data_IF_242915966321
#
_entry.id   IF_242915966321
#
_cell.length_a   1.000
_cell.length_b   1.000
_cell.length_c   1.000
_cell.angle_alpha   90.00
_cell.angle_beta   90.00
_cell.angle_gamma   90.00
#
_symmetry.space_group_name_H-M   'P 1'
#
loop_
_entity.id
_entity.type
_entity.pdbx_description
1 polymer ?
#
# COMPACT_ATOMS: atom_id res chain seq x y z
N UNK A 1 22.29 1.55 -5.35
CA UNK A 1 21.16 0.73 -5.54
C UNK A 1 20.78 -0.23 -4.45
N UNK A 2 20.13 -0.58 -4.16
CA UNK A 2 19.59 -1.31 -3.03
C UNK A 2 19.86 -2.72 -3.90
N UNK A 3 20.78 -3.71 -2.59
CA UNK A 3 21.19 -5.31 -2.54
C UNK A 3 20.35 -6.34 -2.38
N UNK A 4 19.98 -7.12 -3.69
CA UNK A 4 19.55 -8.70 -3.60
C UNK A 4 19.41 -8.86 -2.60
N UNK A 5 20.50 -8.86 -1.18
CA UNK A 5 20.31 -9.45 -0.09
C UNK A 5 19.20 -8.75 1.07
N UNK A 6 18.97 -7.39 0.20
CA UNK A 6 17.87 -6.49 1.06
C UNK A 6 16.75 -6.94 0.70
N UNK A 7 16.41 -6.90 -0.67
CA UNK A 7 15.40 -7.19 -1.48
C UNK A 7 14.95 -8.83 -0.46
N UNK A 8 15.61 -9.61 -0.44
CA UNK A 8 15.27 -10.98 -0.54
C UNK A 8 14.80 -11.18 1.42
N UNK A 9 15.61 -10.67 2.12
CA UNK A 9 15.51 -10.41 3.60
C UNK A 9 14.09 -9.40 3.54
N UNK A 10 13.37 -8.52 2.85
CA UNK A 10 12.25 -8.00 2.77
C UNK A 10 10.92 -8.95 2.75
N UNK A 11 11.32 -9.80 1.42
CA UNK A 11 10.96 -10.21 0.96
C UNK A 11 10.21 -11.91 1.70
N UNK A 12 11.45 -12.39 2.67
CA UNK A 12 11.58 -13.21 4.03
C UNK A 12 10.57 -12.85 4.65
N UNK A 13 10.54 -11.30 5.26
CA UNK A 13 10.08 -10.78 6.52
C UNK A 13 8.66 -10.49 6.22
N UNK A 14 7.89 -9.68 4.92
CA UNK A 14 6.69 -10.13 4.79
C UNK A 14 6.27 -10.99 4.51
N UNK A 15 6.34 -12.06 4.04
CA UNK A 15 6.00 -13.11 3.49
C UNK A 15 5.53 -14.45 5.01
N UNK A 16 6.43 -13.95 5.97
CA UNK A 16 6.69 -14.63 7.36
C UNK A 16 4.94 -14.72 8.13
N UNK A 17 4.28 -15.86 8.74
CA UNK A 17 3.26 -15.74 8.99
C UNK A 17 3.11 -15.31 10.37
N UNK A 18 4.03 -14.67 11.06
CA UNK A 18 3.78 -13.91 11.67
C UNK A 18 2.86 -12.27 11.65
N UNK A 19 1.91 -12.02 12.48
CA UNK A 19 0.71 -10.64 11.52
C UNK A 19 1.36 -9.29 11.75
N UNK A 20 2.90 -9.02 12.70
CA UNK A 20 3.19 -8.09 12.79
C UNK A 20 3.56 -7.24 11.24
N UNK A 21 3.48 -6.18 11.36
CA UNK A 21 3.28 -5.21 9.76
C UNK A 21 5.14 -4.45 10.41
N UNK A 22 4.86 -3.99 11.21
CA UNK A 22 6.05 -3.11 11.89
C UNK A 22 7.32 -3.42 11.30
N UNK A 23 8.10 -5.14 11.68
CA UNK A 23 9.49 -5.22 11.10
C UNK A 23 9.26 -5.21 9.64
N UNK A 24 8.28 -5.66 8.61
CA UNK A 24 8.47 -4.84 6.82
C UNK A 24 8.34 -3.70 6.62
N UNK A 25 7.56 -3.12 7.46
CA UNK A 25 7.72 -1.57 7.16
C UNK A 25 8.78 -0.85 7.86
N UNK A 26 9.66 -0.89 8.72
CA UNK A 26 11.13 -0.61 9.11
C UNK A 26 11.46 -0.81 7.99
N UNK A 27 11.98 -1.87 7.31
CA UNK A 27 12.62 -2.33 6.10
C UNK A 27 12.26 -1.84 4.67
N UNK A 28 10.95 -1.02 4.62
CA UNK A 28 10.66 -0.25 3.55
C UNK A 28 11.45 1.52 4.17
N UNK A 29 11.14 1.98 5.31
CA UNK A 29 11.62 3.01 5.80
C UNK A 29 13.35 3.06 5.34
N UNK A 30 14.68 1.76 5.61
CA UNK A 30 15.42 1.57 5.76
C UNK A 30 15.90 1.65 3.94
N UNK A 31 15.22 2.14 3.20
CA UNK A 31 15.60 2.59 1.98
C UNK A 31 15.87 4.04 1.37
N UNK A 32 15.03 4.98 2.59
CA UNK A 32 15.44 5.97 2.61
C UNK A 32 16.69 6.49 4.12
N UNK A 33 16.25 5.69 5.33
CA UNK A 33 17.19 5.87 6.47
C UNK A 33 17.83 4.57 6.39
N UNK A 34 19.14 3.82 5.77
CA UNK A 34 19.37 2.72 5.71
C UNK A 34 20.58 2.55 7.18
N UNK A 35 20.69 2.95 8.09
CA UNK A 35 21.28 3.11 9.48
C UNK A 35 20.05 3.19 10.44
N UNK A 36 18.93 3.02 10.20
CA UNK A 36 17.89 2.92 11.00
C UNK A 36 18.39 1.91 12.04
N UNK A 37 18.43 2.38 13.86
CA UNK A 37 17.94 1.33 14.56
C UNK A 37 16.35 1.22 14.74
N UNK A 38 15.75 -0.20 14.92
CA UNK A 38 14.31 -0.60 15.05
C UNK A 38 14.02 -0.74 15.96
N UNK A 39 14.77 -0.43 17.12
CA UNK A 39 14.55 -1.12 18.08
C UNK A 39 13.60 -0.44 19.45
N UNK A 40 14.33 1.06 19.73
CA UNK A 40 13.61 2.04 19.96
C UNK A 40 12.06 2.37 19.53
N UNK A 41 11.72 2.39 18.44
CA UNK A 41 10.30 2.36 17.76
C UNK A 41 9.52 0.94 17.90
N UNK A 42 10.31 -0.08 17.79
CA UNK A 42 9.45 -1.30 18.40
C UNK A 42 8.96 -1.11 20.10
N UNK A 43 9.96 -1.08 20.92
CA UNK A 43 9.78 -0.93 22.36
C UNK A 43 8.67 0.33 22.36
N UNK A 44 8.95 1.48 21.96
CA UNK A 44 7.41 2.51 21.36
C UNK A 44 5.92 1.64 21.33
N UNK A 45 6.04 1.03 20.55
CA UNK A 45 4.91 0.36 19.97
C UNK A 45 4.33 -0.46 21.00
N UNK A 46 5.39 -1.37 21.61
CA UNK A 46 5.03 -2.00 22.75
C UNK A 46 4.62 -1.57 24.26
N UNK A 47 5.29 -0.48 24.26
CA UNK A 47 4.74 0.47 25.14
C UNK A 47 3.36 1.38 25.16
N UNK A 48 3.16 1.80 23.87
CA UNK A 48 1.82 2.37 23.50
C UNK A 48 0.96 0.85 23.58
N UNK A 49 0.84 -0.50 23.38
CA UNK A 49 0.40 -1.11 22.92
C UNK A 49 -0.33 -1.15 25.13
N UNK A 50 0.52 -1.22 25.70
CA UNK A 50 0.34 -1.49 26.87
C UNK A 50 -0.44 -0.33 27.85
N UNK A 51 -0.13 0.64 27.42
CA UNK A 51 -1.22 1.84 27.37
C UNK A 51 -2.54 1.67 26.97
N UNK A 52 -2.72 1.70 25.70
CA UNK A 52 -4.09 1.25 25.04
C UNK A 52 -4.25 0.14 25.64
N UNK A 53 -3.56 -1.18 26.49
CA UNK A 53 -4.34 -2.39 26.42
C UNK A 53 -4.84 -1.85 28.38
N UNK A 54 -4.63 -0.64 28.97
CA UNK A 54 -5.23 -0.78 30.00
C UNK A 54 -6.51 0.58 29.91
N UNK A 55 -6.36 1.04 28.59
CA UNK A 55 -7.61 1.74 28.34
C UNK A 55 -8.61 0.70 28.14
N UNK A 56 -8.16 -0.01 27.72
CA UNK A 56 -9.69 -0.92 27.37
C UNK A 56 -10.12 -1.92 28.24
N UNK A 57 -9.02 -2.55 29.36
CA UNK A 57 -9.00 -3.04 30.17
C UNK A 57 -10.25 -2.26 31.16
N UNK A 58 -9.83 -0.81 31.57
CA UNK A 58 -10.82 -0.14 32.54
C UNK A 58 -12.76 -0.06 31.83
N UNK A 59 -13.00 -0.65 30.73
CA UNK A 59 -13.62 -0.27 29.93
C UNK A 59 -15.07 -1.79 30.76
N UNK A 60 -13.89 -2.91 31.26
CA UNK A 60 -14.54 -4.50 31.54
C UNK A 60 -14.63 -5.02 30.51
N UNK A 61 -14.71 -6.67 30.37
CA UNK A 61 -14.69 -7.24 29.89
C UNK A 61 -15.86 -7.59 29.05
N UNK A 62 -17.02 -7.14 29.65
CA UNK A 62 -18.32 -7.04 28.32
C UNK A 62 -18.34 -5.65 27.37
N UNK A 63 -17.78 -4.85 27.32
CA UNK A 63 -17.04 -3.95 26.62
C UNK A 63 -17.62 -4.33 25.32
N UNK A 64 -18.26 -3.78 23.95
CA UNK A 64 -18.60 -4.36 22.77
C UNK A 64 -17.65 -3.56 22.11
N UNK A 65 -17.17 -3.77 21.01
CA UNK A 65 -16.44 -3.65 19.83
C UNK A 65 -15.89 -1.90 19.66
N UNK A 66 -17.24 -1.67 19.77
CA UNK A 66 -17.57 -0.06 19.18
C UNK A 66 -16.55 1.36 20.29
N UNK A 67 -16.92 -0.11 21.74
CA UNK A 67 -16.24 0.78 22.91
C UNK A 67 -14.97 0.75 23.28
N UNK A 68 -14.50 -0.68 22.55
CA UNK A 68 -13.07 -0.54 22.92
C UNK A 68 -12.21 -0.14 21.46
N UNK A 69 -12.95 0.23 20.05
CA UNK A 69 -12.42 0.93 19.38
C UNK A 69 -12.34 2.01 19.19
N UNK A 70 -13.46 2.72 20.13
CA UNK A 70 -13.21 3.83 20.90
C UNK A 70 -12.32 4.89 21.63
N UNK A 71 -11.71 3.62 22.36
CA UNK A 71 -11.05 4.07 23.56
C UNK A 71 -9.36 3.90 22.86
N UNK A 72 -9.42 3.00 21.87
CA UNK A 72 -8.20 3.08 20.97
C UNK A 72 -7.66 4.04 20.43
N UNK A 73 -9.00 4.79 19.39
CA UNK A 73 -9.05 5.71 18.63
C UNK A 73 -8.79 7.29 19.85
N UNK A 74 -9.29 7.72 21.28
CA UNK A 74 -9.13 8.71 21.45
C UNK A 74 -7.21 8.45 22.28
N UNK A 75 -7.36 7.55 22.33
CA UNK A 75 -5.57 7.00 22.73
C UNK A 75 -4.70 7.57 21.80
N UNK A 76 -5.16 7.13 20.64
CA UNK A 76 -3.92 7.71 19.56
C UNK A 76 -3.99 8.65 18.89
N UNK A 77 -5.28 9.14 18.60
CA UNK A 77 -5.73 10.73 18.19
C UNK A 77 -5.71 11.45 19.16
N UNK A 78 -6.05 11.51 20.30
CA UNK A 78 -6.10 12.76 21.18
C UNK A 78 -5.40 12.84 22.19
N UNK A 79 -4.62 11.62 22.64
CA UNK A 79 -3.54 11.66 23.69
C UNK A 79 -2.20 11.50 23.15
N UNK A 80 -1.97 10.93 22.61
CA UNK A 80 -0.75 10.44 21.47
C UNK A 80 -0.50 11.65 20.31
N UNK A 81 -1.49 11.97 19.85
CA UNK A 81 -1.79 13.42 19.20
C UNK A 81 -1.30 13.04 17.50
N UNK A 82 -1.98 11.57 17.15
CA UNK A 82 -1.42 11.17 16.15
C UNK A 82 -2.37 11.83 15.03
N UNK A 83 -2.48 12.45 13.59
CA UNK A 83 -3.24 12.87 12.82
C UNK A 83 -2.70 12.78 11.10
N UNK A 84 -3.87 13.07 10.70
CA UNK A 84 -3.54 13.16 9.08
C UNK A 84 -2.96 14.06 8.89
N UNK A 85 -2.02 13.59 7.82
CA UNK A 85 -1.45 15.47 7.29
C UNK A 85 -1.99 15.45 5.87
N UNK A 86 -2.89 16.73 5.90
CA UNK A 86 -3.46 16.71 5.09
C UNK A 86 -3.06 17.93 4.13
N UNK A 87 -2.11 18.66 4.91
CA UNK A 87 -1.42 20.19 4.40
C UNK A 87 -0.26 19.65 3.33
N UNK A 88 0.63 18.65 3.83
CA UNK A 88 1.59 17.96 3.23
C UNK A 88 1.17 16.37 3.10
N UNK A 89 0.66 16.28 2.27
CA UNK A 89 0.23 14.66 2.13
C UNK A 89 1.12 14.13 1.31
N UNK A 90 1.42 14.56 0.43
CA UNK A 90 2.55 13.86 -0.73
C UNK A 90 3.76 14.25 -0.19
N UNK A 91 4.19 14.32 1.26
CA UNK A 91 5.56 14.41 2.02
C UNK A 91 5.92 13.05 1.79
N UNK A 92 6.82 12.23 1.59
CA UNK A 92 7.27 11.19 1.86
C UNK A 92 7.67 10.68 2.74
N UNK A 93 8.09 11.53 3.93
CA UNK A 93 7.85 10.95 5.58
C UNK A 93 6.79 10.57 5.68
N UNK A 94 5.53 11.13 5.20
CA UNK A 94 4.25 10.12 5.72
C UNK A 94 4.54 8.34 5.82
N UNK A 95 5.05 7.96 4.59
CA UNK A 95 4.89 6.94 4.15
C UNK A 95 5.69 5.65 5.38
N UNK A 96 6.64 6.54 6.09
CA UNK A 96 8.02 5.46 6.99
C UNK A 96 7.47 5.74 8.01
N UNK A 97 7.56 4.72 8.86
CA UNK A 97 6.83 4.02 10.27
C UNK A 97 8.14 4.89 10.66
N UNK A 98 8.87 4.69 11.34
CA UNK A 98 10.25 6.08 11.91
C UNK A 98 9.39 7.28 12.21
N UNK A 99 9.09 7.72 10.89
CA UNK A 99 8.97 9.11 10.83
C UNK A 99 7.45 9.42 10.98
N UNK A 100 6.33 8.53 11.19
CA UNK A 100 5.20 8.51 11.33
C UNK A 100 5.04 8.65 13.05
N UNK A 101 5.78 7.70 13.54
CA UNK A 101 6.08 7.65 15.04
C UNK A 101 6.80 8.72 16.08
N UNK A 102 7.77 9.30 14.81
CA UNK A 102 8.31 10.94 15.32
C UNK A 102 7.43 11.84 15.42
N UNK A 103 6.74 12.48 14.34
CA UNK A 103 6.21 13.26 13.78
C UNK A 103 4.50 13.03 14.44
N UNK A 104 4.14 12.02 14.62
CA UNK A 104 2.89 11.77 15.00
C UNK A 104 2.01 11.76 13.65
N UNK A 105 2.60 12.52 12.64
CA UNK A 105 1.68 12.70 11.26
C UNK A 105 1.91 11.68 10.19
N UNK A 106 1.25 11.16 9.57
CA UNK A 106 0.90 9.98 8.09
C UNK A 106 0.22 10.30 7.55
N UNK A 107 0.04 9.76 6.21
CA UNK A 107 -1.29 9.19 5.41
C UNK A 107 -1.82 7.97 5.80
N UNK A 108 -3.68 7.81 5.30
CA UNK A 108 -4.40 6.42 5.88
C UNK A 108 -4.05 4.99 6.13
N UNK A 109 -2.72 4.58 4.95
CA UNK A 109 -2.33 3.41 5.45
C UNK A 109 -1.26 3.14 6.59
N UNK A 110 -0.44 4.07 6.72
CA UNK A 110 0.89 4.44 7.93
C UNK A 110 0.06 4.89 9.47
N UNK A 111 -0.82 6.00 9.23
CA UNK A 111 -1.79 6.13 10.72
C UNK A 111 -2.27 4.49 10.81
N UNK A 112 -3.24 3.69 9.34
CA UNK A 112 -3.69 2.36 9.74
C UNK A 112 -2.82 1.35 10.47
N UNK A 113 -1.90 1.48 9.84
CA UNK A 113 -0.59 0.88 10.26
C UNK A 113 -0.06 0.33 12.14
N UNK A 114 0.11 2.00 12.55
CA UNK A 114 0.27 2.20 14.02
C UNK A 114 -1.15 1.97 14.85
N UNK A 115 -1.97 2.57 13.99
CA UNK A 115 -3.60 1.60 14.84
C UNK A 115 -3.40 -0.04 14.84
N UNK A 116 -3.35 -0.69 14.04
CA UNK A 116 -3.37 -2.22 14.06
C UNK A 116 -2.01 -2.72 15.05
N UNK A 117 -0.84 -2.42 15.06
CA UNK A 117 -0.09 -2.37 15.86
C UNK A 117 0.13 -2.48 17.62
N UNK A 118 -0.64 -0.91 17.65
CA UNK A 118 -1.21 -0.75 18.79
C UNK A 118 -2.05 -1.62 19.20
N UNK A 119 -3.21 -1.92 18.23
CA UNK A 119 -4.32 -2.79 18.77
C UNK A 119 -4.34 -4.24 19.02
N UNK A 120 -3.60 -4.48 18.00
CA UNK A 120 -3.03 -6.05 18.54
C UNK A 120 -2.28 -6.42 19.92
N UNK A 121 -1.38 -5.18 20.22
CA UNK A 121 -1.06 -5.46 21.47
C UNK A 121 -1.34 -5.19 22.60
N UNK A 122 -2.94 -4.29 22.59
CA UNK A 122 -3.69 -3.83 23.57
C UNK A 122 -4.68 -5.25 23.60
N UNK A 123 -4.75 -6.43 22.93
CA UNK A 123 -5.65 -7.48 22.42
C UNK A 123 -6.51 -7.32 22.04
N UNK A 124 -6.99 -5.83 21.06
CA UNK A 124 -7.93 -5.97 20.52
C UNK A 124 -8.01 -5.86 18.89
N UNK A 125 -8.37 -7.04 18.34
CA UNK A 125 -8.25 -7.64 17.15
C UNK A 125 -8.89 -6.83 15.94
N UNK A 126 -8.04 -6.27 15.17
CA UNK A 126 -8.13 -4.85 14.39
C UNK A 126 -7.86 -5.26 13.02
N UNK A 127 -8.34 -5.16 11.36
CA UNK A 127 -8.15 -5.82 10.30
C UNK A 127 -7.91 -4.27 9.62
N UNK A 128 -6.90 -4.39 8.76
CA UNK A 128 -6.67 -3.22 7.44
C UNK A 128 -7.84 -3.66 6.69
N UNK A 129 -7.92 -2.42 5.74
CA UNK A 129 -9.47 -3.00 4.25
C UNK A 129 -8.68 -1.68 3.44
N UNK A 130 -8.26 -2.33 2.23
CA UNK A 130 -7.62 -1.89 1.11
C UNK A 130 -9.05 -0.91 0.13
N UNK A 131 -9.43 -0.09 0.77
CA UNK A 131 -10.87 1.04 0.39
C UNK A 131 -10.26 1.47 -0.99
N UNK A 132 -11.10 1.77 -2.25
CA UNK A 132 -10.55 2.44 -3.12
C UNK A 132 -10.35 4.45 -2.56
N UNK A 133 -9.07 4.73 -2.79
CA UNK A 133 -8.46 5.87 -2.60
C UNK A 133 -8.41 6.19 -1.61
N UNK A 134 -8.55 5.51 -0.19
CA UNK A 134 -8.10 5.53 0.85
C UNK A 134 -7.57 4.36 1.41
N UNK A 135 -7.20 3.78 2.85
CA UNK A 135 -7.45 2.81 3.49
C UNK A 135 -8.09 3.01 4.99
N UNK A 136 -9.21 1.84 5.35
CA UNK A 136 -10.00 1.77 6.34
C UNK A 136 -9.68 0.95 7.36
N UNK A 137 -10.15 0.65 8.30
CA UNK A 137 -9.73 -0.45 9.53
C UNK A 137 -11.02 -1.13 9.58
N UNK A 138 -11.28 -2.05 10.23
CA UNK A 138 -12.48 -2.71 10.57
C UNK A 138 -12.08 -3.70 12.12
N UNK A 139 -13.26 -3.71 12.84
CA UNK A 139 -13.28 -4.76 13.65
C UNK A 139 -13.82 -6.30 13.15
N UNK A 140 -13.28 -7.20 13.78
CA UNK A 140 -14.23 -8.46 13.83
C UNK A 140 -15.48 -8.49 14.02
N UNK A 141 -16.53 -9.29 13.28
CA UNK A 141 -17.67 -9.52 13.87
C UNK A 141 -17.85 -10.21 15.22
N UNK A 142 -18.65 -9.53 16.29
CA UNK A 142 -18.98 -10.51 17.37
C UNK A 142 -19.95 -11.34 17.79
N UNK A 143 -19.40 -12.28 17.92
CA UNK A 143 -20.64 -13.89 17.74
C UNK A 143 -21.23 -13.46 19.13
N UNK A 144 -22.39 -13.54 18.95
CA UNK A 144 -23.98 -13.79 19.81
C UNK A 144 -24.54 -12.16 20.19
N UNK A 145 -24.34 -10.96 19.54
CA UNK A 145 -24.84 -10.09 20.36
C UNK A 145 -26.12 -9.94 19.92
N UNK A 146 -26.48 -10.40 20.97
CA UNK A 146 -27.93 -10.70 20.75
C UNK A 146 -29.07 -9.59 21.12
N UNK A 147 -29.35 -9.47 19.38
CA UNK A 147 -30.30 -8.43 19.21
C UNK A 147 -29.94 -8.13 17.62
N UNK A 148 -29.44 -9.48 16.71
CA UNK A 148 -29.24 -9.04 15.30
C UNK A 148 -28.16 -7.39 15.26
N UNK A 149 -27.51 -7.52 16.07
CA UNK A 149 -26.80 -6.15 15.35
C UNK A 149 -25.27 -7.03 16.21
N UNK A 150 -24.50 -7.96 15.54
CA UNK A 150 -23.41 -7.88 15.10
C UNK A 150 -22.94 -6.83 14.39
N UNK A 151 -22.64 -5.58 15.13
CA UNK A 151 -22.38 -4.87 14.29
C UNK A 151 -20.43 -4.49 13.98
N UNK A 152 -20.05 -4.99 12.87
CA UNK A 152 -18.85 -4.34 12.51
C UNK A 152 -18.53 -2.96 12.73
N UNK A 153 -17.81 -2.58 13.46
CA UNK A 153 -17.20 -1.26 13.08
C UNK A 153 -15.81 -0.69 12.17
N UNK A 154 -16.73 -0.25 11.41
CA UNK A 154 -15.37 0.57 10.78
C UNK A 154 -14.75 2.11 10.89
N UNK A 155 -13.22 2.29 11.16
CA UNK A 155 -12.73 3.28 11.49
C UNK A 155 -11.92 3.80 10.33
N UNK A 156 -12.11 5.61 10.36
CA UNK A 156 -11.02 5.87 9.65
C UNK A 156 -9.74 6.20 10.56
N UNK A 157 -8.72 6.23 10.01
CA UNK A 157 -7.34 6.61 11.30
C UNK A 157 -6.84 7.89 10.63
N UNK A 158 -7.06 8.09 9.49
CA UNK A 158 -6.99 9.39 9.04
C UNK A 158 -7.53 10.62 8.97
N UNK A 159 -9.15 10.34 9.81
CA UNK A 159 -9.56 11.85 9.90
C UNK A 159 -10.21 11.03 11.75
N UNK A 160 -8.53 11.27 12.45
CA UNK A 160 -8.85 11.29 13.98
C UNK A 160 -9.14 9.72 14.04
N UNK A 161 -9.47 8.62 13.70
CA UNK A 161 -10.15 7.55 14.18
C UNK A 161 -11.20 7.36 14.00
N UNK A 162 -12.32 8.42 13.56
CA UNK A 162 -13.77 8.24 13.30
C UNK A 162 -14.15 6.89 13.00
N UNK A 163 -15.44 6.77 13.07
CA UNK A 163 -16.12 5.89 13.22
C UNK A 163 -17.57 5.57 11.95
N UNK A 164 -17.37 5.25 10.87
CA UNK A 164 -17.84 5.13 9.82
C UNK A 164 -19.56 3.97 9.92
N UNK A 165 -20.17 4.93 9.11
CA UNK A 165 -21.11 4.15 9.01
C UNK A 165 -20.90 4.18 7.51
N UNK A 166 -22.24 2.68 6.74
CA UNK A 166 -22.12 2.60 5.33
C UNK A 166 -22.31 3.69 4.27
N UNK A 167 -23.37 4.69 4.65
CA UNK A 167 -23.74 5.64 4.35
C UNK A 167 -22.24 6.68 4.36
N UNK A 168 -21.47 6.60 4.98
CA UNK A 168 -20.30 7.42 5.07
C UNK A 168 -18.75 6.67 4.32
N UNK A 169 -19.50 5.59 4.19
CA UNK A 169 -18.38 4.49 3.16
C UNK A 169 -18.65 5.00 1.79
N UNK A 170 -20.24 4.87 1.57
CA UNK A 170 -20.48 5.32 0.10
C UNK A 170 -19.97 6.41 -0.12
N UNK A 171 -20.20 7.59 0.43
CA UNK A 171 -19.82 8.53 0.26
C UNK A 171 -18.28 9.01 -0.02
N UNK A 172 -17.62 8.27 1.11
CA UNK A 172 -16.05 8.59 0.70
C UNK A 172 -15.45 7.97 -0.67
N UNK A 173 -16.05 6.39 -1.39
CA UNK A 173 -16.22 5.85 -2.45
C UNK A 173 -16.20 6.62 -3.32
N UNK A 174 -17.74 7.43 -3.48
CA UNK A 174 -18.03 8.79 -4.45
C UNK A 174 -16.75 9.96 -4.79
N UNK A 175 -16.24 9.79 -3.67
CA UNK A 175 -15.49 11.08 -3.36
C UNK A 175 -14.21 10.97 -4.09
N UNK A 176 -13.59 9.21 -4.29
CA UNK A 176 -12.17 8.76 -4.66
C UNK A 176 -12.57 7.84 -6.50
N UNK A 177 -13.83 7.59 -6.15
CA UNK A 177 -13.88 6.33 -7.75
C UNK A 177 -14.99 7.18 -8.49
N UNK A 178 -15.82 8.40 -8.13
CA UNK A 178 -16.43 9.01 -8.96
C UNK A 178 -18.01 8.24 -8.31
N UNK A 179 -19.01 9.65 -8.77
CA UNK A 179 -20.57 9.64 -7.88
C UNK A 179 -21.06 8.37 -8.24
N UNK A 180 -21.32 7.56 -9.75
CA UNK A 180 -21.81 6.70 -9.91
C UNK A 180 -20.82 5.25 -9.55
N UNK A 181 -20.03 5.50 -8.90
CA UNK A 181 -19.48 4.23 -7.99
C UNK A 181 -20.71 3.68 -7.02
N UNK A 182 -20.75 2.33 -7.47
CA UNK A 182 -21.81 1.56 -6.72
C UNK A 182 -21.05 0.98 -5.73
N UNK A 183 -21.42 1.30 -4.37
CA UNK A 183 -20.90 0.55 -3.12
C UNK A 183 -21.35 -0.91 -2.99
N UNK A 184 -20.61 -1.53 -2.66
CA UNK A 184 -19.91 -3.15 -2.48
C UNK A 184 -19.82 -3.52 -1.15
N UNK A 185 -19.99 -4.00 -0.32
CA UNK A 185 -19.45 -4.99 1.07
C UNK A 185 -18.80 -5.48 0.72
N UNK A 186 -17.83 -6.11 -0.30
CA UNK A 186 -16.80 -6.70 -0.67
C UNK A 186 -15.66 -5.73 -0.47
N UNK A 187 -15.81 -4.40 -1.00
CA UNK A 187 -14.31 -3.54 -0.80
C UNK A 187 -14.41 -3.29 0.83
N UNK A 188 -15.46 -3.75 1.86
CA UNK A 188 -14.29 -4.00 3.04
C UNK A 188 -14.28 -5.13 2.95
N UNK A 189 -13.36 -6.03 2.48
CA UNK A 189 -12.70 -7.46 2.51
C UNK A 189 -11.70 -7.15 3.31
N UNK A 190 -11.24 -7.99 4.20
CA UNK A 190 -9.71 -7.67 5.71
C UNK A 190 -9.43 -7.92 4.44
N UNK A 191 -7.54 -7.09 4.61
CA UNK A 191 -6.79 -6.74 3.91
C UNK A 191 -5.92 -7.62 4.51
N UNK A 192 -5.03 -8.81 3.41
CA UNK A 192 -3.67 -9.83 4.39
C UNK A 192 -3.05 -8.47 4.10
N UNK A 193 -1.45 -9.19 5.11
CA UNK A 193 -0.12 -8.44 5.18
C UNK A 193 0.17 -8.37 3.85
N UNK A 194 0.21 -9.81 2.79
CA UNK A 194 1.19 -8.80 1.81
C UNK A 194 0.24 -7.92 1.51
N UNK A 195 -1.18 -7.90 0.86
CA UNK A 195 -2.17 -6.68 0.38
C UNK A 195 -1.58 -5.54 1.16
N UNK A 196 -1.48 -5.13 2.41
CA UNK A 196 -1.25 -3.72 2.99
C UNK A 196 0.70 -3.49 2.55
N UNK A 197 1.06 -4.18 2.65
CA UNK A 197 2.79 -3.63 2.37
C UNK A 197 2.58 -3.52 0.83
N UNK A 198 1.99 -4.31 -0.17
CA UNK A 198 2.05 -3.76 -1.72
C UNK A 198 1.48 -2.28 -1.97
N UNK A 199 0.31 -2.42 -1.29
CA UNK A 199 -0.24 -1.17 -1.01
C UNK A 199 0.80 0.60 -0.58
N UNK A 200 0.90 -0.52 0.67
CA UNK A 200 2.10 0.80 1.48
C UNK A 200 3.17 1.25 -0.16
N UNK A 201 3.94 0.08 -0.69
CA UNK A 201 4.93 0.65 -1.38
C UNK A 201 4.68 1.39 -2.91
N UNK A 202 2.99 0.80 -2.91
CA UNK A 202 2.76 1.55 -4.57
C UNK A 202 2.58 3.04 -4.12
N UNK A 203 1.85 3.13 -2.74
CA UNK A 203 2.56 4.77 -2.46
C UNK A 203 2.95 5.18 -2.44
N UNK A 204 4.39 5.01 -2.01
CA UNK A 204 5.48 5.24 -1.95
C UNK A 204 6.47 5.63 -3.15
N UNK A 205 5.63 4.69 -4.22
CA UNK A 205 6.24 4.82 -5.60
C UNK A 205 5.52 5.79 -6.64
N UNK A 206 4.44 6.27 -5.99
CA UNK A 206 3.74 6.92 -6.58
C UNK A 206 3.96 8.69 -6.46
N UNK A 207 4.49 8.84 -5.02
CA UNK A 207 5.05 9.99 -4.73
C UNK A 207 6.33 10.08 -5.21
N UNK A 208 7.19 9.00 -5.28
CA UNK A 208 8.48 8.97 -6.14
C UNK A 208 8.54 9.54 -6.91
N UNK A 209 7.79 9.04 -8.11
CA UNK A 209 7.59 9.30 -9.40
C UNK A 209 6.87 10.76 -9.52
N UNK A 210 6.07 11.33 -9.10
CA UNK A 210 5.64 12.75 -9.00
C UNK A 210 6.90 13.72 -8.91
N UNK A 211 7.37 13.41 -7.73
CA UNK A 211 8.95 13.78 -7.80
C UNK A 211 9.82 14.25 -8.28
N UNK A 212 9.48 13.02 -9.16
CA UNK A 212 10.88 12.38 -10.26
C UNK A 212 12.24 12.45 -9.28
N UNK A 213 11.71 11.42 -8.55
CA UNK A 213 13.05 10.92 -7.65
C UNK A 213 13.05 9.07 -7.88
N UNK A 214 13.68 9.01 -9.50
CA UNK A 214 13.45 7.46 -10.14
C UNK A 214 14.33 6.83 -9.22
N UNK A 215 15.80 7.02 -8.75
CA UNK A 215 16.29 6.31 -8.10
C UNK A 215 15.47 5.33 -6.88
N UNK A 216 14.60 6.36 -6.40
CA UNK A 216 13.97 5.68 -5.24
C UNK A 216 12.74 5.39 -5.86
N UNK A 217 12.16 5.26 -6.46
CA UNK A 217 10.96 4.96 -7.33
C UNK A 217 11.57 3.51 -7.81
N UNK A 218 12.55 3.22 -8.32
CA UNK A 218 13.15 2.21 -9.28
C UNK A 218 13.36 1.04 -7.97
N UNK A 219 13.89 1.70 -6.57
CA UNK A 219 14.06 0.83 -5.61
C UNK A 219 13.14 0.02 -5.57
N UNK A 220 12.23 1.12 -4.85
CA UNK A 220 10.47 0.48 -4.67
C UNK A 220 10.22 -0.29 -5.48
N UNK A 221 10.18 -0.22 -6.60
CA UNK A 221 9.22 -1.37 -7.32
C UNK A 221 10.34 -2.43 -7.45
N UNK A 222 11.42 -2.46 -7.49
CA UNK A 222 12.28 -4.32 -6.48
C UNK A 222 11.56 -4.48 -5.49
N UNK A 223 11.12 -3.77 -4.54
CA UNK A 223 10.74 -4.47 -3.61
C UNK A 223 9.15 -5.34 -3.51
N UNK A 224 8.96 -4.20 -4.83
CA UNK A 224 7.19 -4.64 -5.01
C UNK A 224 7.76 -5.79 -6.13
N UNK A 225 8.46 -5.85 -6.88
CA UNK A 225 8.76 -7.36 -7.85
C UNK A 225 9.13 -8.37 -7.07
N UNK A 226 9.66 -8.11 -5.77
CA UNK A 226 10.36 -9.04 -4.58
C UNK A 226 9.15 -9.78 -3.91
N UNK A 227 8.26 -8.65 -3.55
CA UNK A 227 6.92 -9.85 -2.95
C UNK A 227 6.22 -10.29 -4.34
N UNK A 228 5.88 -9.92 -5.35
CA UNK A 228 4.89 -10.28 -6.73
C UNK A 228 5.55 -10.30 -7.68
N UNK A 229 6.37 -11.00 -7.86
CA UNK A 229 7.12 -11.42 -9.60
C UNK A 229 6.35 -11.50 -10.80
N UNK A 230 5.00 -11.39 -10.57
CA UNK A 230 4.07 -11.61 -11.74
C UNK A 230 3.30 -10.34 -11.91
N UNK A 231 3.85 -9.47 -11.43
CA UNK A 231 2.62 -7.66 -11.40
C UNK A 231 3.49 -7.40 -12.34
N UNK A 232 2.97 -7.41 -13.47
CA UNK A 232 3.20 -6.86 -14.81
C UNK A 232 3.27 -5.38 -15.32
N UNK A 233 2.54 -4.51 -14.49
CA UNK A 233 2.86 -3.41 -14.22
C UNK A 233 4.06 -2.60 -13.65
N UNK A 234 4.39 -3.32 -12.63
CA UNK A 234 5.59 -3.24 -11.52
C UNK A 234 6.78 -3.80 -12.32
N UNK A 235 6.98 -4.43 -13.40
CA UNK A 235 7.71 -5.25 -14.36
C UNK A 235 8.13 -3.95 -15.47
N UNK A 236 7.12 -3.43 -16.04
CA UNK A 236 6.90 -2.32 -16.98
C UNK A 236 7.48 -1.10 -16.36
N UNK A 237 6.97 -0.64 -15.52
CA UNK A 237 7.55 0.42 -14.47
C UNK A 237 8.81 0.36 -13.90
N UNK A 238 9.48 -0.73 -13.79
CA UNK A 238 11.01 -0.76 -13.65
C UNK A 238 11.75 -0.51 -14.85
N UNK A 239 11.33 -1.38 -15.90
CA UNK A 239 12.08 -1.25 -17.37
C UNK A 239 11.84 0.68 -17.54
N UNK A 240 10.80 1.35 -17.55
CA UNK A 240 10.92 2.70 -17.81
C UNK A 240 11.46 3.23 -17.21
N UNK A 241 11.71 3.13 -15.38
CA UNK A 241 12.67 4.18 -14.31
C UNK A 241 14.03 3.26 -14.80
N UNK A 242 14.31 2.29 -15.04
CA UNK A 242 15.56 2.00 -15.35
C UNK A 242 16.32 2.80 -17.03
N UNK A 243 15.36 2.92 -18.11
CA UNK A 243 15.65 3.99 -19.29
C UNK A 243 15.45 5.38 -18.61
N UNK A 244 14.89 5.58 -17.31
CA UNK A 244 15.40 7.29 -17.03
C UNK A 244 16.45 7.52 -16.42
N UNK A 245 17.32 6.26 -16.02
CA UNK A 245 18.19 5.92 -14.78
C UNK A 245 19.43 5.84 -16.32
N UNK A 246 19.22 5.81 -17.42
CA UNK A 246 20.35 5.66 -18.36
C UNK A 246 20.70 3.74 -18.27
N UNK A 247 19.74 3.16 -17.61
CA UNK A 247 20.30 1.73 -17.48
C UNK A 247 19.80 1.14 -18.52
N UNK A 248 20.22 1.57 -19.42
CA UNK A 248 19.52 0.70 -21.07
C UNK A 248 19.84 -0.72 -21.05
N UNK A 249 20.23 -1.33 -20.78
CA UNK A 249 20.36 -3.04 -20.69
C UNK A 249 19.19 -3.41 -19.87
N UNK A 250 19.45 -2.78 -18.80
CA UNK A 250 18.25 -3.15 -17.59
C UNK A 250 16.63 -3.00 -18.68
N UNK A 251 16.82 -2.03 -18.68
CA UNK A 251 15.04 -1.27 -19.55
C UNK A 251 15.14 -2.18 -20.28
N UNK A 252 15.82 -2.55 -21.27
CA UNK A 252 15.39 -3.50 -22.47
C UNK A 252 14.68 -4.91 -22.40
N UNK A 253 15.25 -5.80 -21.22
CA UNK A 253 15.62 -6.78 -20.63
C UNK A 253 13.79 -6.73 -20.24
N UNK A 254 13.16 -5.07 -19.27
CA UNK A 254 12.22 -5.97 -18.71
C UNK A 254 11.53 -5.45 -19.33
N UNK A 255 11.46 -4.45 -20.15
CA UNK A 255 10.74 -3.84 -21.13
C UNK A 255 9.54 -5.10 -22.68
N UNK A 256 11.03 -5.34 -22.81
CA UNK A 256 10.90 -6.90 -23.72
C UNK A 256 10.44 -8.29 -22.90
N UNK A 257 10.70 -8.28 -21.60
CA UNK A 257 9.67 -9.30 -20.89
C UNK A 257 8.28 -9.02 -20.59
N UNK A 258 8.03 -7.45 -20.12
CA UNK A 258 7.08 -7.39 -20.50
C UNK A 258 5.85 -7.40 -21.76
N UNK A 259 6.39 -6.56 -22.73
CA UNK A 259 5.81 -7.06 -24.31
C UNK A 259 5.85 -8.75 -24.66
N UNK A 260 6.35 -9.29 -23.63
CA UNK A 260 6.19 -10.45 -24.35
C UNK A 260 5.09 -11.73 -23.60
N UNK A 261 4.98 -11.14 -22.31
CA UNK A 261 3.58 -11.46 -21.41
C UNK A 261 2.35 -11.07 -21.46
N UNK A 262 2.34 -9.82 -22.22
CA UNK A 262 1.32 -8.88 -22.22
C UNK A 262 0.77 -9.20 -23.82
N UNK A 263 1.68 -9.67 -24.70
CA UNK A 263 1.35 -9.84 -26.53
C UNK A 263 0.12 -10.56 -26.63
N UNK A 264 -1.03 -10.72 -27.08
CA UNK A 264 -1.86 -11.12 -27.29
C UNK A 264 -1.35 -12.46 -28.30
N UNK A 265 -2.64 -13.38 -28.37
CA UNK A 265 -1.99 -14.10 -29.70
C UNK A 265 -2.70 -14.40 -30.77
N UNK A 266 -2.90 -13.21 -30.91
CA UNK A 266 -3.12 -12.45 -32.03
C UNK A 266 -2.33 -11.62 -33.22
N UNK A 267 -1.78 -11.34 -31.89
CA UNK A 267 -0.32 -9.93 -32.48
C UNK A 267 0.82 -10.18 -32.80
N UNK A 268 0.72 -11.55 -32.88
CA UNK A 268 2.25 -12.27 -33.14
C UNK A 268 2.25 -12.63 -34.71
N UNK A 269 1.35 -12.70 -35.63
CA UNK A 269 1.14 -13.11 -36.72
C UNK A 269 0.46 -11.98 -37.90
N UNK A 270 0.17 -10.34 -37.12
CA UNK A 270 -0.79 -10.03 -38.28
C UNK A 270 0.34 -9.09 -38.99
N UNK A 271 1.73 -9.17 -40.22
CA UNK A 271 1.37 -8.25 -41.46
C UNK A 271 0.13 -8.49 -42.17
N UNK A 272 -0.49 -7.53 -41.53
CA UNK A 272 -2.18 -7.71 -42.10
C UNK A 272 -2.92 -6.64 -41.61
N UNK A 273 -3.44 -6.03 -42.50
CA UNK A 273 -4.67 -4.85 -42.54
C UNK A 273 -6.04 -5.43 -42.36
N UNK A 274 -6.39 -4.79 -41.23
CA UNK A 274 -8.02 -4.91 -40.41
C UNK A 274 -8.52 -3.89 -39.48
N UNK A 275 -9.04 -3.40 -39.81
CA UNK A 275 -10.06 -2.43 -38.57
C UNK A 275 -10.52 -2.93 -37.70
N UNK A 276 -10.88 -2.55 -36.82
CA UNK A 276 -11.62 -3.01 -35.11
C UNK A 276 -12.07 -2.08 -34.46
N UNK A 277 -13.56 -1.69 -34.99
CA UNK A 277 -14.62 -1.19 -33.67
C UNK A 277 -14.89 -1.93 -32.78
N UNK A 278 -14.77 -1.75 -31.43
CA UNK A 278 -14.70 -2.78 -30.19
C UNK A 278 -14.72 -1.96 -28.90
N UNK A 279 -15.35 -1.24 -28.20
CA UNK A 279 -15.29 -1.04 -26.73
C UNK A 279 -14.07 -0.95 -25.71
N UNK A 280 -13.86 0.37 -25.67
CA UNK A 280 -13.90 1.22 -24.38
C UNK A 280 -13.17 0.84 -23.02
N UNK A 281 -12.29 -0.23 -23.06
CA UNK A 281 -11.45 -0.36 -22.25
C UNK A 281 -10.20 -0.87 -23.36
N UNK A 282 -9.77 -1.51 -24.16
CA UNK A 282 -9.12 -2.22 -24.72
C UNK A 282 -7.92 -1.18 -25.62
N UNK A 283 -8.43 -0.11 -25.64
CA UNK A 283 -7.68 1.04 -26.06
C UNK A 283 -6.56 1.40 -25.71
N UNK A 284 -6.72 1.76 -24.45
CA UNK A 284 -6.05 2.56 -23.26
C UNK A 284 -4.73 1.58 -23.11
N UNK A 285 -4.90 0.12 -23.39
CA UNK A 285 -3.90 -0.90 -23.32
C UNK A 285 -3.24 -1.14 -24.26
N UNK A 286 -3.83 -1.45 -25.50
CA UNK A 286 -3.29 -1.16 -27.40
C UNK A 286 -2.17 0.37 -27.35
N UNK A 287 -2.72 1.42 -26.94
CA UNK A 287 -1.76 2.60 -26.68
C UNK A 287 -0.64 2.24 -26.38
N UNK A 288 -0.68 2.22 -24.95
CA UNK A 288 0.51 1.64 -24.07
C UNK A 288 1.20 0.39 -24.46
N UNK A 289 0.86 -0.50 -24.97
CA UNK A 289 1.55 -1.90 -26.02
C UNK A 289 2.88 -1.21 -26.81
N UNK A 290 1.55 -0.21 -27.88
CA UNK A 290 2.62 0.45 -28.62
C UNK A 290 3.37 1.61 -28.71
N UNK A 291 3.52 2.34 -27.05
CA UNK A 291 4.24 3.12 -27.29
C UNK A 291 5.39 2.46 -25.79
N UNK A 292 5.01 1.34 -25.78
CA UNK A 292 6.63 0.84 -25.01
C UNK A 292 7.50 -0.24 -26.30
N UNK A 293 6.79 -0.49 -27.32
CA UNK A 293 7.42 -1.04 -28.23
C UNK A 293 8.66 0.01 -29.11
N UNK A 294 8.18 1.24 -29.32
CA UNK A 294 8.82 2.37 -29.43
C UNK A 294 9.91 2.47 -28.79
N UNK A 295 9.70 2.47 -27.30
CA UNK A 295 10.94 2.43 -26.37
C UNK A 295 11.81 1.28 -26.69
N UNK A 296 11.60 0.38 -26.56
CA UNK A 296 12.49 -0.90 -27.06
C UNK A 296 12.92 -1.21 -28.49
N UNK A 297 12.62 -0.46 -29.56
CA UNK A 297 13.23 -0.33 -30.58
C UNK A 297 14.15 0.68 -30.71
N UNK A 298 14.07 1.48 -30.00
CA UNK A 298 14.95 2.94 -29.64
C UNK A 298 16.16 2.26 -28.96
N UNK A 299 15.45 1.43 -27.57
CA UNK A 299 16.51 1.06 -26.81
C UNK A 299 17.51 0.04 -27.77
N UNK A 300 16.65 -1.03 -28.88
CA UNK A 300 17.96 -1.94 -29.50
C UNK A 300 18.70 -1.28 -29.84
N UNK A 301 18.97 0.42 -31.06
CA UNK A 301 19.47 0.95 -31.92
C UNK A 301 20.63 1.19 -30.53
N UNK A 302 20.62 1.28 -29.56
CA UNK A 302 21.34 2.61 -29.07
C UNK A 302 21.69 1.44 -27.96
N UNK A 303 21.73 0.39 -27.46
CA UNK A 303 22.89 -0.48 -27.47
C UNK A 303 23.26 -1.68 -28.11
N UNK A 304 22.80 -1.59 -29.69
CA UNK A 304 23.78 -1.87 -30.56
C UNK A 304 24.51 -1.56 -30.73
N UNK A 305 24.93 0.01 -30.70
CA UNK A 305 25.51 1.18 -30.70
C UNK A 305 26.57 1.23 -29.69
N UNK A 306 26.66 0.76 -28.45
CA UNK A 306 27.46 0.80 -27.44
C UNK A 306 28.39 -0.42 -27.36
N UNK A 307 28.46 -1.49 -28.25
CA UNK A 307 29.07 -2.62 -28.43
C UNK A 307 29.96 -2.55 -29.64
#
# INVERSE_FOLDING_TARGET
>A
MISEDFIRRFTEVANSPAPDLAPAAFLIARLEYPRLDTSPYLDQLDDMGREAAARVGALGDDAGAARRVSAISDYLFTEQGFAGNQDHYDDPRNSFLNEVLDRRTGIPITLALVYMEVSRRAGVPIHGVNFPGHFLLKSPLEPGASGGGGNQVIVDPFHDGAILSEGDCESLLQRYAGKDAAFDPRLLARATKLEILIRMLVNLKQIYVKLRSFPQAHAVTRLLLGLDPSAMTELRDRGLLAYHLNHYQAALRDLEAYLRFTARPEEADSDGDGNADGDGDGDGEKDEHAEIWEHVKALRRRVASLN
#
